data_IF_314284117571
#
_entry.id   IF_314284117571
#
_cell.length_a   1.000
_cell.length_b   1.000
_cell.length_c   1.000
_cell.angle_alpha   90.00
_cell.angle_beta   90.00
_cell.angle_gamma   90.00
#
_symmetry.space_group_name_H-M   'P 1'
#
loop_
_entity.id
_entity.type
_entity.pdbx_description
1 polymer ?
#
# COMPACT_ATOMS: atom_id res chain seq x y z
N UNK A 1 -2.28 -23.20 -25.67
CA UNK A 1 -3.29 -21.97 -25.78
C UNK A 1 -3.67 -22.36 -23.88
N UNK A 2 -2.74 -21.75 -23.04
CA UNK A 2 -2.91 -21.90 -21.85
C UNK A 2 -2.27 -20.96 -20.94
N UNK A 3 -2.68 -19.42 -21.43
CA UNK A 3 -2.13 -18.69 -20.10
C UNK A 3 -2.81 -17.15 -19.63
N UNK A 4 -4.64 -17.68 -20.22
CA UNK A 4 -5.41 -16.66 -19.57
C UNK A 4 -6.18 -16.74 -18.61
N UNK A 5 -6.31 -18.10 -18.17
CA UNK A 5 -7.39 -18.08 -17.13
C UNK A 5 -6.54 -18.31 -15.56
N UNK A 6 -5.24 -18.69 -15.22
CA UNK A 6 -5.25 -18.74 -14.10
C UNK A 6 -4.71 -17.30 -13.05
N UNK A 7 -5.01 -15.82 -13.92
CA UNK A 7 -5.36 -14.97 -13.08
C UNK A 7 -6.65 -15.09 -12.45
N UNK A 8 -7.55 -15.31 -13.49
CA UNK A 8 -9.29 -15.29 -12.16
C UNK A 8 -9.23 -15.89 -11.54
N UNK A 9 -8.43 -17.20 -11.56
CA UNK A 9 -8.71 -18.49 -10.00
C UNK A 9 -8.14 -17.74 -9.10
N UNK A 10 -7.22 -16.94 -9.23
CA UNK A 10 -6.90 -15.91 -7.51
C UNK A 10 -8.05 -15.40 -6.81
N UNK A 11 -9.11 -15.34 -7.28
CA UNK A 11 -10.01 -14.41 -6.88
C UNK A 11 -11.09 -15.27 -6.26
N UNK A 12 -10.84 -16.21 -5.14
CA UNK A 12 -11.62 -17.10 -4.19
C UNK A 12 -12.26 -16.27 -3.85
N UNK A 13 -13.41 -16.49 -3.06
CA UNK A 13 -14.28 -15.14 -2.08
C UNK A 13 -13.56 -15.46 -0.96
N UNK A 14 -12.84 -14.38 -0.35
CA UNK A 14 -11.29 -14.10 0.31
C UNK A 14 -10.80 -13.00 0.34
N UNK A 15 -10.69 -12.80 1.64
CA UNK A 15 -9.62 -11.72 2.15
C UNK A 15 -8.09 -11.67 1.66
N UNK A 16 -7.69 -11.92 0.65
CA UNK A 16 -6.76 -12.28 -0.08
C UNK A 16 -5.41 -11.77 0.98
N UNK A 17 -5.14 -10.97 1.60
CA UNK A 17 -4.68 -10.58 2.96
C UNK A 17 -4.70 -10.57 4.25
N UNK A 18 -5.37 -11.81 4.72
CA UNK A 18 -5.99 -12.13 6.17
C UNK A 18 -4.48 -12.42 6.97
N UNK A 19 -4.73 -12.16 7.98
CA UNK A 19 -3.56 -12.25 9.07
C UNK A 19 -2.60 -11.77 8.45
N UNK A 20 -2.30 -11.00 7.31
CA UNK A 20 -1.05 -10.35 7.08
C UNK A 20 -0.74 -8.94 7.87
N UNK A 21 0.47 -8.72 7.95
CA UNK A 21 0.76 -7.21 8.97
C UNK A 21 1.74 -6.74 7.41
N UNK A 22 1.60 -5.75 7.44
CA UNK A 22 2.35 -4.67 6.15
C UNK A 22 2.50 -3.61 6.13
N UNK A 23 3.75 -3.28 6.63
CA UNK A 23 4.37 -2.52 6.51
C UNK A 23 4.31 -1.50 5.51
N UNK A 24 3.46 0.06 5.46
CA UNK A 24 3.85 1.35 5.02
C UNK A 24 4.51 2.34 5.03
N UNK A 25 5.47 2.40 4.09
CA UNK A 25 6.27 3.08 4.28
C UNK A 25 5.95 4.72 3.48
N UNK A 26 4.51 5.28 3.27
CA UNK A 26 4.30 6.04 2.17
C UNK A 26 4.37 7.15 3.51
N UNK A 27 4.22 8.50 2.65
CA UNK A 27 4.32 9.48 3.61
C UNK A 27 2.82 9.44 4.09
N UNK A 28 2.59 9.93 5.55
CA UNK A 28 1.36 9.93 6.01
C UNK A 28 0.45 10.34 5.19
N UNK A 29 0.57 11.51 4.73
CA UNK A 29 -0.99 12.30 3.84
C UNK A 29 -0.98 11.79 2.73
N UNK A 30 0.02 10.48 2.30
CA UNK A 30 -0.42 9.59 0.83
C UNK A 30 -0.80 8.37 1.18
N UNK A 31 -0.82 7.81 2.13
CA UNK A 31 -0.95 6.36 3.05
C UNK A 31 -2.29 6.09 3.14
N UNK A 32 -3.41 6.97 3.48
CA UNK A 32 -4.61 6.84 3.40
C UNK A 32 -5.42 5.91 2.77
N UNK A 33 -5.13 6.04 1.56
CA UNK A 33 -6.25 5.68 0.36
C UNK A 33 -5.62 3.62 0.35
N UNK A 34 -4.23 3.56 0.24
CA UNK A 34 -3.47 2.15 0.67
C UNK A 34 -3.80 1.40 2.06
N UNK A 35 -3.72 2.40 2.75
CA UNK A 35 -4.39 1.93 4.22
C UNK A 35 -5.73 1.37 4.35
N UNK A 36 -6.41 1.66 3.58
CA UNK A 36 -7.81 1.33 3.36
C UNK A 36 -8.11 0.10 2.40
N UNK A 37 -7.63 -0.16 1.48
CA UNK A 37 -8.04 -1.21 0.55
C UNK A 37 -6.86 -2.53 1.56
N UNK A 38 -5.61 -1.95 1.73
CA UNK A 38 -5.18 -3.47 2.51
C UNK A 38 -5.77 -3.90 3.42
N UNK A 39 -6.88 -2.81 4.91
CA UNK A 39 -7.68 -3.06 5.34
C UNK A 39 -9.17 -4.23 4.81
N UNK A 40 -9.72 -3.76 3.92
CA UNK A 40 -10.26 -4.37 3.03
C UNK A 40 -10.00 -5.43 2.49
N UNK A 41 -9.08 -5.93 1.83
CA UNK A 41 -8.12 -7.04 2.05
C UNK A 41 -7.75 -7.72 2.81
N UNK A 42 -8.40 -7.76 4.64
CA UNK A 42 -7.98 -8.54 5.44
C UNK A 42 -6.89 -8.48 6.06
N UNK A 43 -5.70 -7.55 5.45
CA UNK A 43 -4.11 -6.81 6.14
C UNK A 43 -4.28 -5.93 7.22
N UNK A 44 -3.16 -6.31 8.35
CA UNK A 44 -3.02 -5.33 9.21
C UNK A 44 -2.15 -4.12 8.85
N UNK A 45 -2.41 -2.86 8.06
CA UNK A 45 -1.48 -2.27 7.94
C UNK A 45 -0.45 -1.47 9.13
N UNK A 46 0.80 -1.49 9.03
CA UNK A 46 1.85 -0.91 10.00
C UNK A 46 2.35 0.38 9.12
N UNK A 47 1.89 1.58 9.60
CA UNK A 47 2.47 3.06 9.47
C UNK A 47 3.57 3.02 9.48
N UNK A 48 4.64 3.19 8.71
CA UNK A 48 6.49 3.76 9.20
C UNK A 48 6.72 4.28 7.79
N UNK A 49 6.25 5.86 8.04
CA UNK A 49 6.94 6.55 7.09
C UNK A 49 8.24 7.12 7.16
N UNK A 50 8.94 6.70 6.28
CA UNK A 50 10.17 6.97 6.24
C UNK A 50 11.05 8.24 5.55
N UNK A 51 9.80 9.16 4.78
CA UNK A 51 10.19 10.35 4.51
C UNK A 51 9.19 11.52 5.26
N UNK A 52 9.42 12.63 5.26
CA UNK A 52 8.35 13.85 5.85
C UNK A 52 8.68 14.81 4.33
N UNK A 53 7.51 15.00 3.69
CA UNK A 53 7.43 16.30 3.04
C UNK A 53 7.40 17.43 3.87
N UNK A 54 8.62 18.18 3.56
CA UNK A 54 8.73 19.55 4.13
C UNK A 54 9.08 20.39 3.23
N UNK A 55 9.02 22.08 3.10
CA UNK A 55 9.46 23.19 2.55
C UNK A 55 10.99 22.55 2.42
N UNK A 56 11.78 23.36 0.91
CA UNK A 56 12.98 23.11 0.62
C UNK A 56 14.01 24.23 1.88
N UNK A 57 14.67 23.99 2.55
CA UNK A 57 15.42 24.90 3.04
C UNK A 57 15.97 25.39 2.22
N UNK A 58 16.65 26.24 0.96
CA UNK A 58 16.66 27.24 0.16
C UNK A 58 15.88 27.09 -1.11
N UNK A 59 15.75 28.25 -1.40
CA UNK A 59 14.86 27.96 -2.80
C UNK A 59 15.53 29.23 -3.91
N UNK A 60 16.93 29.55 -3.51
CA UNK A 60 17.89 30.20 -4.52
C UNK A 60 18.71 29.36 -5.20
N UNK A 61 19.50 30.08 -6.20
CA UNK A 61 19.60 29.63 -7.22
C UNK A 61 20.80 28.80 -7.10
N UNK A 62 21.43 27.77 -7.39
CA UNK A 62 22.69 26.48 -7.44
C UNK A 62 23.86 27.21 -7.51
#
# INVERSE_FOLDING_TARGET
MTGRLDLLERSGGTRPLAGRRVLVTRARAQAGELVTRLRELGAEPVLCPVIEIAPPENTGPL
#
